data_IF_757637982689
#
_entry.id   IF_757637982689
#
_cell.length_a   1.000
_cell.length_b   1.000
_cell.length_c   1.000
_cell.angle_alpha   90.00
_cell.angle_beta   90.00
_cell.angle_gamma   90.00
#
_symmetry.space_group_name_H-M   'P 1'
#
loop_
_entity.id
_entity.type
_entity.pdbx_description
1 polymer ?
#
# COMPACT_ATOMS: atom_id res chain seq x y z
N UNK A 1 9.13 9.58 -7.09
CA UNK A 1 8.39 9.88 -7.71
C UNK A 1 6.89 10.06 -7.35
N UNK A 2 6.80 11.16 -6.91
CA UNK A 2 5.43 11.82 -6.69
C UNK A 2 4.16 10.94 -6.74
N UNK A 3 2.98 11.08 -6.63
CA UNK A 3 1.26 10.93 -6.62
C UNK A 3 1.47 11.60 -7.90
N UNK A 4 1.63 12.93 -7.22
CA UNK A 4 1.57 14.22 -8.63
C UNK A 4 2.15 13.76 -9.86
N UNK A 5 3.47 13.45 -9.43
CA UNK A 5 3.90 13.33 -10.80
C UNK A 5 3.47 11.89 -11.74
N UNK A 6 2.65 10.86 -11.00
CA UNK A 6 2.03 10.08 -11.37
C UNK A 6 0.90 9.76 -12.40
N UNK A 7 -0.02 11.14 -11.47
CA UNK A 7 -1.06 11.53 -12.61
C UNK A 7 -1.00 12.67 -13.21
N UNK A 8 -0.46 12.81 -13.17
CA UNK A 8 0.11 14.25 -14.43
C UNK A 8 1.22 13.31 -15.11
N UNK A 9 1.62 12.49 -15.42
CA UNK A 9 2.33 11.72 -15.96
C UNK A 9 1.46 10.73 -16.97
N UNK A 10 -0.04 10.16 -16.23
CA UNK A 10 -0.97 9.58 -16.58
C UNK A 10 -1.78 10.68 -17.56
N UNK A 11 -1.92 11.81 -16.75
CA UNK A 11 -2.89 12.81 -17.77
C UNK A 11 -1.71 13.19 -19.20
N UNK A 12 -0.65 13.47 -18.96
CA UNK A 12 -0.24 13.69 -20.28
C UNK A 12 0.57 12.97 -21.31
N UNK A 13 0.66 11.40 -20.54
CA UNK A 13 0.54 10.59 -21.68
C UNK A 13 -0.93 9.81 -22.35
N UNK A 14 -2.46 10.91 -21.87
CA UNK A 14 -3.05 10.18 -22.42
C UNK A 14 -3.69 8.45 -22.06
N UNK A 15 -3.19 8.41 -20.95
CA UNK A 15 -3.17 6.56 -20.78
C UNK A 15 -4.87 6.26 -20.44
N UNK A 16 -5.81 5.60 -21.32
CA UNK A 16 -6.54 5.07 -21.10
C UNK A 16 -6.57 3.57 -21.24
N UNK A 17 -5.28 2.81 -21.96
CA UNK A 17 -5.02 1.85 -21.82
C UNK A 17 -4.31 0.95 -20.59
N UNK A 18 -4.67 0.04 -20.29
CA UNK A 18 -4.21 -1.10 -19.00
C UNK A 18 -2.78 -1.32 -19.10
N UNK A 19 -2.35 -1.71 -20.29
CA UNK A 19 -0.56 -2.36 -20.21
C UNK A 19 0.22 -1.47 -20.39
N UNK A 20 -0.15 0.23 -20.50
CA UNK A 20 1.28 1.48 -20.30
C UNK A 20 0.65 1.69 -18.40
N UNK A 21 -0.18 0.97 -17.69
CA UNK A 21 -0.14 1.33 -16.38
C UNK A 21 0.91 -0.11 -15.50
N UNK A 22 0.14 -1.25 -16.37
CA UNK A 22 1.13 -2.53 -15.96
C UNK A 22 2.86 -1.62 -16.48
N UNK A 23 3.19 -1.56 -17.05
CA UNK A 23 4.75 -1.38 -17.35
C UNK A 23 5.58 -0.08 -16.60
N UNK A 24 4.53 0.95 -15.91
CA UNK A 24 5.19 1.22 -14.94
C UNK A 24 5.31 0.73 -13.51
N UNK A 25 4.28 0.03 -13.24
CA UNK A 25 4.15 -0.90 -12.00
C UNK A 25 5.05 -1.59 -12.11
N UNK A 26 5.28 -2.30 -13.03
CA UNK A 26 6.82 -3.15 -12.94
C UNK A 26 8.33 -2.57 -13.07
N UNK A 27 8.16 -1.31 -13.53
CA UNK A 27 9.57 -0.44 -12.98
C UNK A 27 9.52 -0.06 -11.88
N UNK A 28 8.52 -0.21 -10.83
CA UNK A 28 8.71 0.58 -9.26
C UNK A 28 8.15 -0.58 -8.21
N UNK A 29 8.57 -1.84 -8.04
CA UNK A 29 8.29 -2.92 -7.05
C UNK A 29 8.08 -2.91 -5.69
N UNK A 30 8.56 -1.55 -4.89
CA UNK A 30 8.55 -0.77 -3.93
C UNK A 30 6.72 0.42 -3.89
N UNK A 31 6.31 0.39 -5.36
CA UNK A 31 5.47 1.64 -4.97
C UNK A 31 4.01 0.98 -5.40
N UNK A 32 2.65 1.15 -4.57
CA UNK A 32 2.61 2.21 -3.13
C UNK A 32 3.05 1.58 -2.23
N UNK A 33 3.61 1.89 -1.05
CA UNK A 33 3.24 1.61 0.39
C UNK A 33 2.08 1.48 0.68
N UNK A 34 1.35 0.51 1.43
CA UNK A 34 0.73 0.60 2.26
C UNK A 34 -0.11 1.30 3.27
N UNK A 35 -1.17 1.85 2.95
CA UNK A 35 -1.41 3.13 4.30
C UNK A 35 -2.57 2.28 5.23
N UNK A 36 -2.61 1.90 6.42
CA UNK A 36 -3.63 1.92 6.98
C UNK A 36 -3.86 2.95 8.12
N UNK A 37 -5.23 3.82 7.70
CA UNK A 37 -5.08 5.03 8.40
C UNK A 37 -6.03 5.07 9.44
N UNK A 38 -5.92 4.11 10.34
CA UNK A 38 -7.11 4.02 11.05
C UNK A 38 -6.64 2.98 12.37
N UNK A 39 -5.24 2.66 12.99
CA UNK A 39 -5.00 1.61 14.07
C UNK A 39 -5.63 1.95 15.57
N UNK A 40 -5.87 0.95 16.23
CA UNK A 40 -6.16 1.19 17.54
C UNK A 40 -4.78 1.62 18.35
N UNK A 41 -4.11 1.92 19.02
CA UNK A 41 -3.10 2.34 19.84
C UNK A 41 -2.12 1.01 20.38
N UNK A 42 -3.12 0.02 20.85
CA UNK A 42 -2.48 -1.54 21.02
C UNK A 42 -2.04 -2.29 19.99
N UNK A 43 -2.01 -1.96 18.81
CA UNK A 43 -1.74 -2.64 17.76
C UNK A 43 0.04 -2.46 17.44
N UNK A 44 0.79 -3.44 17.41
CA UNK A 44 2.18 -3.55 17.31
C UNK A 44 2.65 -3.74 15.92
N UNK A 45 3.79 -3.26 15.17
CA UNK A 45 4.18 -3.93 13.85
C UNK A 45 4.22 -5.38 13.42
N UNK A 46 4.93 -6.38 14.49
CA UNK A 46 4.10 -7.68 14.55
C UNK A 46 2.51 -8.25 14.08
N UNK A 47 1.71 -7.24 14.61
CA UNK A 47 0.17 -8.02 14.56
C UNK A 47 -0.09 -7.38 13.27
N UNK A 48 0.55 -6.33 12.72
CA UNK A 48 0.83 -6.06 10.79
C UNK A 48 1.22 -6.89 10.27
N UNK A 49 2.65 -7.24 10.83
CA UNK A 49 3.05 -8.25 9.55
C UNK A 49 2.63 -9.35 9.58
N UNK A 50 1.96 -10.20 11.00
CA UNK A 50 1.68 -11.50 10.76
C UNK A 50 0.37 -11.50 10.30
N UNK A 51 -0.27 -10.73 10.15
CA UNK A 51 -1.89 -10.23 9.16
C UNK A 51 -1.83 -10.14 7.74
N UNK A 52 -0.86 -9.33 7.83
CA UNK A 52 -0.45 -8.68 6.20
C UNK A 52 0.21 -10.48 5.58
N UNK A 53 0.79 -10.85 6.15
CA UNK A 53 2.03 -11.83 5.66
C UNK A 53 0.49 -13.25 5.15
N UNK A 54 0.23 -13.28 5.86
CA UNK A 54 -1.49 -14.56 5.47
C UNK A 54 -1.65 -13.96 3.69
N UNK A 55 -1.85 -12.60 3.55
CA UNK A 55 -2.30 -12.62 2.35
C UNK A 55 -1.37 -12.91 1.27
N UNK A 56 0.20 -12.44 0.99
CA UNK A 56 1.03 -12.86 0.44
C UNK A 56 0.89 -11.94 -0.53
N UNK A 57 0.60 -10.72 -0.16
CA UNK A 57 1.00 -9.33 -0.91
C UNK A 57 2.13 -8.97 -1.41
N UNK A 58 3.15 -9.31 -0.71
CA UNK A 58 4.56 -8.79 -1.29
C UNK A 58 5.31 -9.25 -0.58
N UNK A 59 6.86 -9.14 -0.14
CA UNK A 59 7.63 -9.36 1.04
C UNK A 59 7.72 -7.52 1.78
N UNK A 60 7.26 -8.12 3.02
CA UNK A 60 7.16 -6.49 3.63
C UNK A 60 8.86 -5.81 4.30
N UNK A 61 9.13 -5.18 4.01
CA UNK A 61 10.57 -4.53 4.36
C UNK A 61 10.60 -3.71 5.65
N UNK A 62 9.05 -2.82 5.93
CA UNK A 62 9.21 -1.94 7.20
C UNK A 62 7.51 -2.13 7.04
N UNK A 63 7.47 -1.37 8.54
CA UNK A 63 6.42 -1.01 9.07
C UNK A 63 6.53 0.22 9.48
N UNK A 64 6.15 1.31 9.62
CA UNK A 64 6.19 2.48 10.36
C UNK A 64 4.69 2.76 11.00
N UNK A 65 4.77 3.18 12.61
CA UNK A 65 3.96 3.32 12.82
C UNK A 65 3.92 5.03 13.51
N UNK A 66 2.78 5.97 13.54
CA UNK A 66 2.78 7.19 13.51
C UNK A 66 1.53 7.19 14.61
N UNK A 67 1.96 7.45 15.79
CA UNK A 67 1.06 8.29 17.03
C UNK A 67 0.34 9.00 16.45
N UNK A 68 -0.98 9.03 16.45
CA UNK A 68 -2.20 10.21 16.32
C UNK A 68 -3.05 10.23 17.85
N UNK A 69 -2.99 10.43 19.03
CA UNK A 69 -3.55 11.07 19.94
C UNK A 69 -3.74 9.92 20.41
N UNK A 70 -5.53 9.26 20.23
CA UNK A 70 -5.79 7.94 20.66
C UNK A 70 -6.03 6.93 19.67
N UNK A 71 -5.38 7.03 18.30
CA UNK A 71 -5.37 5.99 17.42
C UNK A 71 -3.85 5.78 17.01
N UNK A 72 -3.24 5.52 16.01
CA UNK A 72 -2.19 5.29 14.98
C UNK A 72 -2.56 5.11 13.81
N UNK A 73 -1.39 5.86 12.83
CA UNK A 73 -1.22 5.10 11.57
C UNK A 73 -0.06 4.24 11.18
N UNK A 74 -0.51 3.01 10.36
CA UNK A 74 0.31 2.28 9.83
C UNK A 74 0.80 2.61 8.36
N UNK A 75 2.00 2.70 8.19
CA UNK A 75 2.57 2.23 6.69
C UNK A 75 3.83 0.89 6.43
N UNK A 76 2.89 0.28 5.57
CA UNK A 76 3.55 -0.74 5.25
C UNK A 76 4.13 -0.59 3.49
N UNK A 77 5.30 -0.63 4.07
CA UNK A 77 6.97 -0.94 2.59
C UNK A 77 6.95 -2.39 2.21
N UNK A 78 6.48 -2.49 1.05
CA UNK A 78 6.50 -4.02 0.83
C UNK A 78 6.81 -4.04 -0.78
N UNK A 79 7.75 -4.91 -0.91
CA UNK A 79 8.17 -5.54 -2.56
C UNK A 79 6.84 -6.14 -2.94
N UNK A 80 6.11 -5.22 -3.99
CA UNK A 80 4.96 -6.12 -4.46
C UNK A 80 5.32 -7.70 -5.22
N UNK A 81 4.84 -8.83 -5.04
CA UNK A 81 4.29 -9.94 -5.39
C UNK A 81 4.21 -10.05 -7.08
N UNK A 82 4.65 -10.75 -7.67
CA UNK A 82 3.95 -10.87 -9.05
C UNK A 82 3.33 -11.63 -9.34
N UNK A 83 1.72 -11.68 -8.81
CA UNK A 83 0.96 -12.72 -8.91
C UNK A 83 -0.22 -11.62 -8.92
N UNK A 84 -1.67 -12.32 -9.32
CA UNK A 84 -2.83 -11.82 -9.99
C UNK A 84 -3.35 -11.19 -8.86
N UNK A 85 -3.59 -11.45 -7.40
CA UNK A 85 -3.70 -11.11 -6.56
C UNK A 85 -3.37 -10.03 -5.96
N UNK A 86 -2.01 -10.04 -5.74
CA UNK A 86 -1.24 -8.97 -5.28
C UNK A 86 -0.81 -7.59 -6.46
N UNK A 87 -1.13 -8.17 -7.79
CA UNK A 87 -1.51 -7.38 -8.91
C UNK A 87 -2.78 -6.32 -9.12
N UNK A 88 -4.09 -6.97 -8.93
CA UNK A 88 -5.16 -6.51 -8.79
C UNK A 88 -4.84 -5.97 -7.58
N UNK A 89 -5.14 -5.94 -6.20
CA UNK A 89 -4.58 -5.24 -5.12
C UNK A 89 -3.86 -3.88 -5.04
N UNK A 90 -2.66 -4.15 -6.08
CA UNK A 90 -2.21 -2.73 -6.17
C UNK A 90 -2.88 -1.92 -7.43
N UNK A 91 -3.15 -2.34 -8.03
CA UNK A 91 -3.87 -1.78 -9.28
C UNK A 91 -4.95 -0.79 -8.06
N UNK A 92 -5.65 -1.84 -7.67
CA UNK A 92 -7.48 -1.30 -6.69
C UNK A 92 -6.57 0.17 -6.17
N UNK A 93 -5.96 -0.19 -5.38
CA UNK A 93 -4.78 1.16 -4.22
C UNK A 93 -4.39 2.23 -5.33
N UNK A 94 -3.86 2.42 -6.03
CA UNK A 94 -3.38 2.84 -6.85
C UNK A 94 -4.81 3.64 -7.90
N UNK A 95 -6.14 3.15 -8.04
CA UNK A 95 -6.68 3.96 -8.81
C UNK A 95 -7.48 4.94 -7.74
N UNK A 96 -7.10 5.17 -6.67
CA UNK A 96 -7.35 5.75 -5.04
C UNK A 96 -8.82 4.71 -4.70
N UNK A 97 -8.93 3.66 -4.75
CA UNK A 97 -10.03 2.95 -4.07
C UNK A 97 -8.89 2.25 -3.02
N UNK A 98 -10.00 1.48 -2.56
CA UNK A 98 -9.39 0.80 -1.04
C UNK A 98 -9.46 -0.60 -0.87
N UNK A 99 -9.15 -1.66 -0.31
CA UNK A 99 -9.47 -3.01 0.47
C UNK A 99 -9.61 -3.16 1.95
N UNK A 100 -10.06 -4.24 2.29
CA UNK A 100 -10.11 -4.66 3.68
C UNK A 100 -8.79 -5.99 3.87
N UNK A 101 -8.75 -5.89 4.86
CA UNK A 101 -7.58 -6.87 5.42
C UNK A 101 -8.30 -6.91 6.92
N UNK A 102 -8.90 -8.64 6.92
CA UNK A 102 -9.69 -9.28 8.61
C UNK A 102 -8.17 -9.37 9.16
N UNK A 103 -8.27 -9.09 10.29
CA UNK A 103 -7.18 -9.03 11.53
C UNK A 103 -7.75 -9.99 12.49
N UNK A 104 -8.70 -10.28 12.92
CA UNK A 104 -9.53 -11.07 13.59
C UNK A 104 -10.82 -12.33 13.25
N UNK A 105 -10.81 -12.78 14.00
CA UNK A 105 -11.76 -14.01 13.40
C UNK A 105 -13.41 -13.99 13.20
N UNK A 106 -13.48 -12.20 14.35
CA UNK A 106 -15.04 -11.98 14.34
C UNK A 106 -15.18 -11.29 13.41
N UNK A 107 -14.72 -11.00 12.17
CA UNK A 107 -14.48 -10.09 10.54
C UNK A 107 -14.01 -8.70 11.02
N UNK A 108 -13.48 -8.34 12.11
CA UNK A 108 -12.81 -7.12 12.53
C UNK A 108 -11.64 -6.74 11.31
N UNK A 109 -11.78 -5.74 10.34
CA UNK A 109 -10.94 -5.44 9.31
C UNK A 109 -10.54 -3.94 9.60
N UNK A 110 -9.13 -4.38 9.07
CA UNK A 110 -8.38 -2.31 8.97
C UNK A 110 -8.91 -2.19 7.01
N UNK A 111 -9.05 -0.76 7.25
CA UNK A 111 -9.14 -0.10 5.72
C UNK A 111 -7.62 0.18 5.52
N UNK A 112 -6.95 -0.64 4.01
CA UNK A 112 -5.81 -0.32 3.28
C UNK A 112 -6.12 0.53 2.10
N UNK A 113 -5.33 1.52 1.97
CA UNK A 113 -5.17 2.58 0.94
C UNK A 113 -3.90 2.81 0.37
N UNK A 114 -3.49 3.30 -0.94
CA UNK A 114 -2.12 3.89 -0.94
C UNK A 114 -1.09 4.93 -0.16
N UNK A 115 -0.40 4.44 0.19
CA UNK A 115 0.01 5.97 1.28
C UNK A 115 0.24 6.77 0.60
N UNK A 116 -0.06 8.11 0.50
CA UNK A 116 -0.28 9.31 -0.11
C UNK A 116 1.40 10.41 0.29
N UNK A 117 1.91 9.91 1.72
CA UNK A 117 3.05 10.96 1.89
C UNK A 117 4.49 10.61 1.26
N UNK A 118 4.79 11.57 1.21
CA UNK A 118 5.95 11.64 0.46
C UNK A 118 7.38 11.29 1.34
N UNK A 119 7.17 11.43 2.61
CA UNK A 119 8.12 10.96 3.49
C UNK A 119 8.40 9.58 3.77
N UNK A 120 7.04 8.79 3.37
CA UNK A 120 7.39 7.64 3.86
C UNK A 120 7.51 6.61 2.63
N UNK A 121 8.09 7.21 1.25
CA UNK A 121 8.55 6.57 0.29
C UNK A 121 9.94 5.99 0.74
N UNK A 122 10.19 4.39 0.10
CA UNK A 122 11.48 4.03 0.15
C UNK A 122 12.48 5.05 -0.51
N UNK A 123 13.48 4.78 0.54
CA UNK A 123 14.53 6.13 0.17
C UNK A 123 15.67 5.03 -0.77
N UNK A 124 15.57 5.04 -2.01
CA UNK A 124 16.43 5.06 -3.12
C UNK A 124 17.18 5.08 -2.45
N UNK A 125 18.67 4.63 -2.51
CA UNK A 125 20.26 4.73 -2.12
C UNK A 125 20.50 3.86 -3.78
#
# INVERSE_FOLDING_TARGET
MNIIEIYTIMENMNLKNSNDIEKVLDNNKHYPSICIPKLDSSITKNDIFDTLEKYHLGRIIKIDLIKMGGYQKGFVHLLWNDIDRSKYIRRLILTNKNFKIIYHDVGWFWKCSASISKKNLPKIY
#
